data_IF_211015625091
#
_entry.id   IF_211015625091
#
_cell.length_a   1.000
_cell.length_b   1.000
_cell.length_c   1.000
_cell.angle_alpha   90.00
_cell.angle_beta   90.00
_cell.angle_gamma   90.00
#
_symmetry.space_group_name_H-M   'P 1'
#
loop_
_entity.id
_entity.type
_entity.pdbx_description
1 polymer ?
#
# COMPACT_ATOMS: atom_id res chain seq x y z
N UNK A 1 -0.56 2.79 -48.06
CA UNK A 1 -0.99 3.59 -46.49
C UNK A 1 -0.25 2.39 -44.88
N UNK A 2 1.09 2.75 -45.23
CA UNK A 2 1.52 1.48 -43.76
C UNK A 2 1.44 2.10 -42.58
N UNK A 3 0.55 1.19 -41.69
CA UNK A 3 0.24 1.48 -40.52
C UNK A 3 1.21 1.29 -39.56
N UNK A 4 1.93 2.47 -39.11
CA UNK A 4 3.29 1.91 -38.21
C UNK A 4 2.69 1.71 -36.95
N UNK A 5 2.68 0.63 -36.61
CA UNK A 5 2.79 0.33 -35.04
C UNK A 5 3.82 1.32 -34.27
N UNK A 6 3.33 2.09 -33.09
CA UNK A 6 4.17 2.41 -32.08
C UNK A 6 4.45 1.47 -31.18
N UNK A 7 6.06 1.31 -31.28
CA UNK A 7 6.34 0.56 -30.52
C UNK A 7 6.42 1.13 -29.14
N UNK A 8 5.89 1.11 -27.85
CA UNK A 8 6.01 1.37 -26.77
C UNK A 8 6.83 0.59 -25.84
N UNK A 9 8.16 0.79 -26.03
CA UNK A 9 9.23 0.70 -24.83
C UNK A 9 8.81 0.50 -24.00
N UNK A 10 8.11 -0.22 -23.14
CA UNK A 10 7.73 -0.23 -21.48
C UNK A 10 9.52 -0.75 -20.80
N UNK A 11 9.89 0.34 -20.64
CA UNK A 11 11.59 -0.10 -20.07
C UNK A 11 10.72 -1.01 -18.44
N UNK A 12 11.48 -1.89 -18.34
CA UNK A 12 11.08 -2.90 -17.15
C UNK A 12 11.42 -1.62 -15.68
N UNK A 13 10.32 -1.99 -14.80
CA UNK A 13 10.30 -1.49 -13.54
C UNK A 13 12.00 -1.50 -12.97
N UNK A 14 12.09 -3.27 -13.52
CA UNK A 14 13.61 -2.98 -12.31
C UNK A 14 14.67 -2.35 -13.44
N UNK A 15 15.01 -1.83 -14.80
CA UNK A 15 15.57 -1.57 -15.21
C UNK A 15 15.66 0.02 -14.64
N UNK A 16 14.17 0.62 -14.34
CA UNK A 16 14.20 2.18 -13.82
C UNK A 16 14.59 2.02 -12.47
N UNK A 17 14.54 0.86 -11.77
CA UNK A 17 14.89 0.80 -10.23
C UNK A 17 16.38 0.79 -9.89
N UNK A 18 16.60 -0.10 -10.94
CA UNK A 18 18.33 -0.35 -11.03
C UNK A 18 19.35 1.38 -11.83
N UNK A 19 18.49 1.94 -12.41
CA UNK A 19 18.76 3.14 -12.14
C UNK A 19 18.77 4.16 -11.60
N UNK A 20 17.75 4.39 -10.28
CA UNK A 20 17.89 5.02 -9.59
C UNK A 20 18.64 4.68 -8.58
N UNK A 21 19.47 3.40 -8.28
CA UNK A 21 19.76 2.73 -6.99
C UNK A 21 21.13 3.71 -7.11
N UNK A 22 21.88 4.02 -8.21
CA UNK A 22 23.01 4.69 -8.31
C UNK A 22 23.10 6.38 -8.39
N UNK A 23 21.68 6.56 -8.01
CA UNK A 23 21.86 8.15 -7.36
C UNK A 23 21.47 8.77 -6.51
N UNK A 24 22.18 7.98 -5.04
CA UNK A 24 21.67 8.90 -3.36
C UNK A 24 20.99 10.42 -3.43
N UNK A 25 21.61 11.17 -4.59
CA UNK A 25 21.00 12.59 -4.48
C UNK A 25 19.88 12.39 -4.79
N UNK A 26 18.67 11.65 -5.56
CA UNK A 26 17.70 11.54 -5.93
C UNK A 26 16.79 11.32 -4.98
N UNK A 27 17.05 10.62 -3.56
CA UNK A 27 16.15 10.41 -2.46
C UNK A 27 16.25 11.77 -1.56
N UNK A 28 17.33 12.29 -1.67
CA UNK A 28 17.33 13.88 -0.72
C UNK A 28 16.63 14.63 -1.39
N UNK A 29 16.24 15.01 -3.36
CA UNK A 29 15.42 16.19 -3.91
C UNK A 29 13.78 15.57 -4.03
N UNK A 30 13.47 14.32 -4.31
CA UNK A 30 12.06 14.00 -4.07
C UNK A 30 11.51 14.41 -2.10
N UNK A 31 12.52 14.48 -1.11
CA UNK A 31 11.86 15.00 0.09
C UNK A 31 11.46 16.16 0.33
N UNK A 32 12.44 17.10 -0.82
CA UNK A 32 12.19 18.27 -0.40
C UNK A 32 10.92 19.01 -1.16
N UNK A 33 10.07 18.25 -2.64
CA UNK A 33 9.25 18.97 -3.34
C UNK A 33 7.75 18.38 -2.41
N UNK A 34 7.49 18.28 -1.59
CA UNK A 34 6.81 17.42 -1.14
C UNK A 34 6.05 18.80 -0.30
N UNK A 35 4.98 19.52 -1.29
CA UNK A 35 4.49 20.45 -0.74
C UNK A 35 2.96 20.01 -0.74
N UNK A 36 2.56 19.22 0.45
CA UNK A 36 1.72 18.18 1.26
C UNK A 36 0.40 19.01 1.35
N UNK A 37 0.06 19.34 -0.03
CA UNK A 37 -1.35 19.27 -0.28
C UNK A 37 -2.76 18.05 0.79
N UNK A 38 -3.59 18.83 1.58
CA UNK A 38 -4.27 18.21 2.47
C UNK A 38 -4.77 16.82 2.08
N UNK A 39 -3.81 15.52 1.79
CA UNK A 39 -4.11 14.48 0.99
C UNK A 39 -4.75 13.66 2.07
N UNK A 40 -5.70 13.00 1.65
CA UNK A 40 -5.99 11.96 2.14
C UNK A 40 -5.78 10.71 2.97
N UNK A 41 -5.73 10.31 3.84
CA UNK A 41 -4.85 8.97 4.25
C UNK A 41 -4.10 9.36 5.11
N UNK A 42 -3.23 8.32 5.86
CA UNK A 42 -2.47 8.33 6.43
C UNK A 42 -1.05 8.52 5.86
N UNK A 43 -0.08 9.18 7.10
CA UNK A 43 1.42 9.48 6.24
C UNK A 43 2.18 8.17 5.16
N UNK A 44 1.54 6.87 5.87
CA UNK A 44 2.08 5.99 5.05
C UNK A 44 1.37 5.52 3.89
N UNK A 45 0.14 6.03 3.78
CA UNK A 45 -0.63 5.69 2.61
C UNK A 45 -0.45 6.87 1.60
N UNK A 46 0.14 7.71 2.14
CA UNK A 46 0.35 8.96 1.15
C UNK A 46 2.04 9.01 0.34
N UNK A 47 2.74 8.38 1.53
CA UNK A 47 4.00 8.17 0.56
C UNK A 47 3.98 6.23 0.00
N UNK A 48 3.41 5.29 -0.16
CA UNK A 48 2.56 4.39 -1.44
C UNK A 48 2.22 5.60 -2.57
N UNK A 49 1.07 6.23 -2.14
CA UNK A 49 0.35 6.98 -3.58
C UNK A 49 1.49 7.30 -4.09
N UNK A 50 2.30 8.25 -3.48
CA UNK A 50 3.33 9.34 -4.13
C UNK A 50 4.81 8.36 -5.26
N UNK A 51 4.87 6.77 -4.19
CA UNK A 51 5.96 6.33 -4.67
C UNK A 51 5.32 5.39 -6.01
N UNK A 52 3.94 4.65 -6.36
CA UNK A 52 3.06 4.24 -7.06
C UNK A 52 3.14 5.51 -8.17
N UNK A 53 2.97 6.81 -7.86
CA UNK A 53 2.65 7.82 -8.97
C UNK A 53 3.97 8.28 -9.39
N UNK A 54 5.03 8.00 -8.96
CA UNK A 54 6.18 8.41 -9.22
C UNK A 54 7.05 7.55 -10.63
N UNK A 55 6.43 5.89 -10.04
CA UNK A 55 6.84 4.86 -10.88
C UNK A 55 6.17 5.01 -11.66
N UNK A 56 5.09 5.29 -12.61
CA UNK A 56 4.11 5.47 -13.24
C UNK A 56 3.26 3.78 -13.17
N UNK A 57 2.75 3.24 -12.27
CA UNK A 57 2.29 2.13 -11.38
C UNK A 57 1.02 2.45 -11.53
N UNK A 58 -0.36 1.67 -11.86
CA UNK A 58 -1.87 1.98 -12.41
C UNK A 58 -2.05 1.19 -10.89
N UNK A 59 -3.04 1.97 -10.05
CA UNK A 59 -3.79 1.73 -8.46
C UNK A 59 -4.94 2.26 -8.60
N UNK A 60 -5.24 1.50 -7.98
CA UNK A 60 -7.06 2.07 -7.09
C UNK A 60 -6.71 2.07 -5.53
N UNK A 61 -7.02 3.19 -4.53
CA UNK A 61 -7.10 3.17 -3.21
C UNK A 61 -8.54 2.76 -2.67
N UNK A 62 -8.62 2.49 -1.36
CA UNK A 62 -9.36 2.03 -0.46
C UNK A 62 -10.12 0.75 -1.47
N UNK A 63 -10.22 -0.04 -2.10
CA UNK A 63 -10.75 -1.56 -2.24
C UNK A 63 -11.39 -2.39 -1.83
N UNK A 64 -12.80 -2.07 -2.46
CA UNK A 64 -13.61 -3.14 -1.60
C UNK A 64 -13.93 -4.16 -2.14
N UNK A 65 -14.62 -5.32 -1.34
CA UNK A 65 -15.63 -6.29 -1.99
C UNK A 65 -17.14 -6.38 -1.65
N UNK A 66 -17.89 -6.69 -2.57
CA UNK A 66 -19.21 -6.90 -2.08
C UNK A 66 -19.83 -7.67 -0.94
N UNK A 67 -19.09 -8.69 -1.17
CA UNK A 67 -19.17 -9.95 -0.08
C UNK A 67 -18.12 -10.16 0.76
N UNK A 68 -17.27 -9.08 1.30
CA UNK A 68 -16.35 -8.90 2.31
C UNK A 68 -16.18 -7.94 2.91
N UNK A 69 -16.99 -8.14 4.06
CA UNK A 69 -17.86 -6.87 5.35
C UNK A 69 -17.75 -7.65 7.31
N UNK A 70 -17.83 -7.04 7.59
CA UNK A 70 -16.94 -6.92 8.88
C UNK A 70 -18.16 -6.71 10.00
N UNK A 71 -18.96 -7.95 10.68
CA UNK A 71 -19.97 -7.72 11.81
C UNK A 71 -21.32 -7.67 10.45
N UNK A 72 -21.22 -6.63 9.81
CA UNK A 72 -22.95 -6.84 8.99
C UNK A 72 -22.73 -6.22 7.67
N UNK A 73 -23.32 -5.86 6.73
CA UNK A 73 -23.09 -5.60 4.98
C UNK A 73 -23.29 -4.59 5.20
N UNK A 74 -22.72 -3.36 5.41
CA UNK A 74 -22.55 -1.85 5.33
C UNK A 74 -21.53 -1.89 5.65
N UNK A 75 -20.16 -2.60 6.83
CA UNK A 75 -19.18 -2.41 6.60
C UNK A 75 -18.10 -2.70 6.31
N UNK A 76 -18.39 -2.72 4.69
CA UNK A 76 -17.17 -3.37 4.01
C UNK A 76 -15.52 -3.33 4.50
N UNK A 77 -15.02 -4.66 4.17
CA UNK A 77 -13.72 -4.00 4.39
C UNK A 77 -13.19 -3.67 3.58
N UNK A 78 -11.86 -2.47 3.99
CA UNK A 78 -11.68 -1.59 3.15
C UNK A 78 -9.44 -3.01 2.84
N UNK A 79 -9.46 -2.48 1.47
CA UNK A 79 -7.44 -2.37 1.50
C UNK A 79 -7.09 -1.50 0.62
N UNK A 80 -6.00 -0.95 1.47
CA UNK A 80 -5.51 0.01 1.15
C UNK A 80 -5.37 0.53 -0.59
N UNK A 81 -4.19 -0.05 -1.50
CA UNK A 81 -4.26 -0.06 -2.28
C UNK A 81 -4.60 -1.82 -3.10
N UNK A 82 -5.04 -1.15 -4.48
CA UNK A 82 -5.02 -2.39 -5.75
C UNK A 82 -4.02 -1.87 -6.74
N UNK A 83 -3.09 -2.61 -6.96
CA UNK A 83 -1.86 -2.64 -7.57
C UNK A 83 -2.14 -3.34 -8.88
N UNK A 84 -1.84 -2.40 -9.74
CA UNK A 84 -1.83 -3.51 -11.31
C UNK A 84 -0.60 -3.28 -11.84
N UNK A 85 0.12 -4.25 -11.80
CA UNK A 85 1.54 -4.28 -12.17
C UNK A 85 1.87 -5.64 -13.75
N UNK A 86 2.44 -5.07 -14.32
CA UNK A 86 2.54 -6.20 -15.86
C UNK A 86 1.01 -6.68 -16.16
N UNK A 87 0.89 -7.57 -15.94
CA UNK A 87 -0.54 -7.95 -16.74
C UNK A 87 -1.50 -8.94 -15.63
N UNK A 88 -1.20 -8.61 -14.15
CA UNK A 88 -1.33 -9.06 -13.05
C UNK A 88 -2.13 -7.80 -12.36
N UNK A 89 -2.80 -8.24 -11.19
CA UNK A 89 -3.32 -7.20 -10.43
C UNK A 89 -2.81 -7.89 -8.45
N UNK A 90 -2.29 -7.07 -7.30
CA UNK A 90 -2.39 -7.48 -6.48
C UNK A 90 -2.69 -6.42 -5.36
N UNK A 91 -3.46 -6.53 -4.49
CA UNK A 91 -3.54 -5.81 -2.92
C UNK A 91 -2.04 -5.49 -2.03
N UNK A 92 -2.56 -4.67 -1.82
CA UNK A 92 -1.47 -3.58 -0.39
C UNK A 92 -2.24 -3.50 0.69
N UNK A 93 -1.71 -4.00 1.83
CA UNK A 93 -2.06 -3.35 2.71
C UNK A 93 -0.79 -2.60 3.74
N UNK A 94 -0.91 -1.36 4.45
CA UNK A 94 0.31 -1.02 5.60
C UNK A 94 -0.13 -1.51 6.71
N UNK A 95 0.75 -2.37 7.17
CA UNK A 95 0.46 -2.22 8.96
C UNK A 95 1.17 -1.23 9.62
N UNK A 96 0.51 -0.62 10.30
CA UNK A 96 0.96 0.52 11.43
C UNK A 96 0.72 -0.69 12.50
N UNK A 97 1.55 0.42 13.66
CA UNK A 97 1.89 -0.41 14.81
C UNK A 97 0.51 -0.97 15.89
N UNK A 98 -0.66 -0.40 15.71
CA UNK A 98 -1.75 -1.26 15.93
C UNK A 98 -2.34 -2.50 15.06
N UNK A 99 -1.40 -2.84 14.05
CA UNK A 99 -1.74 -4.47 13.56
C UNK A 99 -1.03 -5.35 14.92
N UNK A 100 0.20 -4.82 15.43
CA UNK A 100 1.13 -5.83 16.39
C UNK A 100 0.86 -5.49 17.42
N UNK A 101 0.04 -4.57 18.25
CA UNK A 101 0.08 -4.34 19.77
C UNK A 101 -1.20 -2.92 19.98
N UNK A 102 -2.16 -3.30 21.20
CA UNK A 102 -2.96 -2.24 21.27
C UNK A 102 -2.61 -0.78 21.59
N UNK A 103 -3.23 0.47 20.66
CA UNK A 103 -2.43 1.38 20.62
C UNK A 103 -3.82 2.14 21.24
N UNK A 104 -3.21 3.37 21.92
CA UNK A 104 -4.21 4.57 22.06
C UNK A 104 -3.88 5.60 21.34
N UNK A 105 -4.57 5.41 20.20
CA UNK A 105 -4.53 7.07 18.87
C UNK A 105 -5.39 8.02 19.75
N UNK A 106 -4.88 9.22 20.27
CA UNK A 106 -5.23 10.14 20.73
C UNK A 106 -5.78 10.58 22.33
N UNK A 107 -5.08 9.46 23.19
CA UNK A 107 -5.32 9.29 24.42
C UNK A 107 -6.29 9.08 25.42
N UNK A 108 -7.86 9.00 24.90
CA UNK A 108 -9.07 9.27 25.38
C UNK A 108 -9.68 8.10 25.80
N UNK A 109 -9.06 6.56 25.03
CA UNK A 109 -9.70 5.40 25.21
C UNK A 109 -9.19 4.99 26.67
N UNK A 110 -10.04 3.72 27.26
CA UNK A 110 -10.11 3.10 28.60
C UNK A 110 -9.31 1.73 27.91
N UNK A 111 -8.47 1.36 29.12
CA UNK A 111 -7.63 -0.13 28.72
C UNK A 111 -8.36 -1.44 27.82
N UNK A 112 -9.99 -1.27 28.48
CA UNK A 112 -11.01 -2.50 27.70
C UNK A 112 -11.33 -1.85 26.54
N UNK A 113 -11.20 -0.63 25.90
CA UNK A 113 -11.13 -0.20 25.06
C UNK A 113 -10.28 -0.21 23.89
N UNK A 114 -9.16 -0.10 23.99
CA UNK A 114 -8.30 -0.46 23.54
C UNK A 114 -7.42 -1.96 23.10
N UNK A 115 -7.68 -2.80 24.12
CA UNK A 115 -7.70 -4.06 24.15
C UNK A 115 -8.99 -4.25 23.06
N UNK A 116 -10.00 -4.36 22.68
CA UNK A 116 -11.05 -4.96 22.41
C UNK A 116 -10.86 -4.01 20.74
N UNK A 117 -10.26 -2.69 20.43
CA UNK A 117 -10.20 -2.15 19.07
C UNK A 117 -8.86 -3.03 18.54
N UNK A 118 -8.12 -3.62 19.61
CA UNK A 118 -6.62 -4.48 18.76
C UNK A 118 -7.62 -5.83 18.24
N UNK A 119 -8.40 -6.39 19.28
CA UNK A 119 -8.72 -7.61 18.79
C UNK A 119 -9.75 -7.52 17.62
N UNK A 120 -10.80 -6.38 17.78
CA UNK A 120 -11.20 -6.41 16.73
C UNK A 120 -10.63 -5.76 15.23
N UNK A 121 -9.45 -5.27 15.78
CA UNK A 121 -8.47 -4.99 14.27
C UNK A 121 -7.62 -6.80 13.48
N UNK A 122 -7.28 -7.24 14.48
CA UNK A 122 -6.44 -8.33 14.26
C UNK A 122 -7.76 -9.52 13.39
N UNK A 123 -9.03 -9.41 13.83
CA UNK A 123 -10.24 -10.21 13.69
C UNK A 123 -10.28 -9.88 11.87
N UNK A 124 -10.59 -8.76 11.31
CA UNK A 124 -10.34 -7.73 10.05
C UNK A 124 -9.37 -8.22 9.37
N UNK A 125 -8.05 -8.64 9.90
CA UNK A 125 -6.99 -8.33 9.08
C UNK A 125 -6.72 -10.21 8.67
N UNK A 126 -7.51 -10.64 9.55
CA UNK A 126 -8.01 -12.62 9.64
C UNK A 126 -8.63 -12.91 8.36
N UNK A 127 -9.80 -11.77 8.63
CA UNK A 127 -10.72 -11.80 7.43
C UNK A 127 -10.52 -11.58 6.17
N UNK A 128 -9.68 -10.62 5.73
CA UNK A 128 -8.77 -9.75 4.62
C UNK A 128 -8.16 -11.41 4.11
N UNK A 129 -7.18 -11.68 4.98
CA UNK A 129 -6.48 -12.35 4.58
C UNK A 129 -6.93 -13.93 4.00
N UNK A 130 -7.62 -14.23 4.87
CA UNK A 130 -8.75 -15.71 4.34
C UNK A 130 -9.50 -15.45 3.15
N UNK A 131 -10.39 -13.97 2.58
CA UNK A 131 -10.82 -13.80 1.56
C UNK A 131 -9.76 -14.02 0.57
N UNK A 132 -8.83 -12.80 0.80
CA UNK A 132 -7.53 -13.41 -0.50
C UNK A 132 -7.13 -14.57 -0.85
N UNK A 133 -7.08 -15.30 0.16
CA UNK A 133 -6.31 -16.71 -0.07
C UNK A 133 -7.64 -17.86 -0.82
N UNK A 134 -9.26 -17.62 -0.36
CA UNK A 134 -10.23 -18.66 -0.82
C UNK A 134 -10.09 -18.08 -2.19
N UNK A 135 -9.75 -16.73 -2.63
CA UNK A 135 -10.28 -16.00 -4.04
C UNK A 135 -8.93 -15.81 -4.95
N UNK A 136 -7.60 -16.40 -4.34
CA UNK A 136 -6.49 -16.73 -5.53
C UNK A 136 -5.50 -15.35 -5.44
N UNK A 137 -6.30 -13.83 -4.40
CA UNK A 137 -5.72 -12.57 -4.46
C UNK A 137 -4.61 -13.23 -3.67
N UNK A 138 -3.81 -12.30 -5.02
CA UNK A 138 -2.17 -11.35 -3.97
C UNK A 138 -2.74 -10.84 -2.99
N UNK A 139 -2.29 -11.21 -1.74
CA UNK A 139 -1.64 -9.73 -0.56
C UNK A 139 -0.41 -9.46 -0.24
N UNK A 140 0.10 -8.31 -0.26
CA UNK A 140 1.04 -7.60 0.38
C UNK A 140 0.71 -6.89 1.36
N UNK A 141 1.84 -6.96 2.17
CA UNK A 141 1.36 -6.20 3.92
C UNK A 141 3.06 -5.95 3.74
N UNK A 142 2.78 -4.49 4.16
CA UNK A 142 4.13 -3.80 4.58
C UNK A 142 4.30 -3.09 5.41
N UNK A 143 4.81 -3.07 6.64
CA UNK A 143 5.09 -2.15 7.50
C UNK A 143 5.21 -1.15 7.57
N UNK A 144 4.78 0.12 8.07
CA UNK A 144 4.83 1.27 8.73
C UNK A 144 5.23 1.75 9.92
N UNK A 145 6.66 1.59 10.13
CA UNK A 145 6.89 2.51 11.69
C UNK A 145 7.36 3.88 11.27
N UNK A 146 6.58 4.31 10.93
CA UNK A 146 7.05 5.85 11.05
C UNK A 146 8.11 6.58 10.30
N UNK A 147 9.15 5.79 9.64
CA UNK A 147 10.12 5.96 8.84
C UNK A 147 10.13 5.81 7.21
N UNK A 148 9.80 7.12 6.30
CA UNK A 148 9.34 7.15 5.27
C UNK A 148 10.66 6.30 4.77
N UNK A 149 11.86 6.46 4.70
CA UNK A 149 13.29 5.51 4.38
C UNK A 149 12.61 4.52 4.21
N UNK A 150 12.25 3.74 4.90
CA UNK A 150 12.28 2.37 5.54
C UNK A 150 11.34 1.61 4.36
N UNK A 151 9.96 2.96 4.89
CA UNK A 151 9.29 2.16 3.65
C UNK A 151 9.62 2.49 2.05
N UNK A 152 9.91 3.18 1.57
CA UNK A 152 10.26 3.22 0.54
C UNK A 152 11.12 2.47 -0.02
N UNK A 153 12.05 1.74 0.97
CA UNK A 153 13.34 0.54 0.26
C UNK A 153 12.15 -0.90 0.21
N UNK A 154 11.39 -0.58 1.56
CA UNK A 154 10.41 -2.24 1.43
C UNK A 154 9.42 -1.93 -0.13
N UNK A 155 8.93 -1.08 -0.28
CA UNK A 155 8.41 -1.27 -1.73
C UNK A 155 8.95 -1.40 -2.89
N UNK A 156 10.57 -0.99 -2.98
CA UNK A 156 11.27 -1.05 -3.76
C UNK A 156 11.92 -2.49 -4.20
N UNK A 157 12.03 -2.71 -2.78
CA UNK A 157 12.09 -4.57 -2.57
C UNK A 157 11.16 -5.41 -3.15
N UNK A 158 9.54 -5.14 -2.84
CA UNK A 158 8.80 -5.48 -3.06
C UNK A 158 8.75 -5.87 -4.78
N UNK A 159 8.54 -4.93 -5.13
CA UNK A 159 8.58 -4.36 -6.71
C UNK A 159 9.40 -5.47 -7.57
N UNK A 160 10.83 -5.41 -6.82
CA UNK A 160 11.96 -6.09 -7.48
C UNK A 160 11.39 -7.87 -7.34
N UNK A 161 11.22 -7.87 -6.68
CA UNK A 161 10.45 -9.77 -6.30
C UNK A 161 9.16 -9.86 -7.02
N UNK A 162 8.62 -9.43 -7.66
CA UNK A 162 7.25 -9.27 -8.56
C UNK A 162 7.37 -9.88 -10.29
#
# INVERSE_FOLDING_TARGET
MGNKRRTIYTMSLKNYINKMSTHSKFINSTLSYWKIEKQKGSKGEQIVRNFLTNHNVKFKEQKTFHNLYYKDKNHLLRFDFQIFFKDSWFLLELQGQQHYKPTNFGGHLTEQEIQQNFEEGQERDRMKKEYCSKHNIILKCVDWNGNPKTLIKDLQEMFRNL
#
